data_IF_334509474203
#
_entry.id   IF_334509474203
#
_cell.length_a   1.000
_cell.length_b   1.000
_cell.length_c   1.000
_cell.angle_alpha   90.00
_cell.angle_beta   90.00
_cell.angle_gamma   90.00
#
_symmetry.space_group_name_H-M   'P 1'
#
loop_
_entity.id
_entity.type
_entity.pdbx_description
1 polymer ?
#
# COMPACT_ATOMS: atom_id res chain seq x y z
N UNK A 1 1.64 -24.04 13.84
CA UNK A 1 1.40 -22.73 12.51
C UNK A 1 0.34 -22.38 12.42
N UNK A 2 0.45 -21.27 13.45
CA UNK A 2 -1.17 -20.19 13.40
C UNK A 2 -1.50 -19.68 11.80
N UNK A 3 -2.64 -19.84 11.66
CA UNK A 3 -2.99 -19.04 10.36
C UNK A 3 -3.27 -17.74 10.63
N UNK A 4 -2.34 -16.59 10.78
CA UNK A 4 -2.92 -15.45 10.75
C UNK A 4 -3.59 -14.96 9.76
N UNK A 5 -4.86 -14.89 9.45
CA UNK A 5 -5.53 -14.18 9.23
C UNK A 5 -6.07 -12.90 10.04
N UNK A 6 -5.65 -11.65 9.52
CA UNK A 6 -6.55 -10.93 9.52
C UNK A 6 -6.58 -9.36 9.34
N UNK A 7 -6.77 -8.88 7.86
CA UNK A 7 -6.55 -6.94 7.45
C UNK A 7 -5.04 -6.80 7.68
N UNK A 8 -5.09 -6.53 6.31
CA UNK A 8 -4.34 -5.21 5.52
C UNK A 8 -3.34 -6.29 4.12
N UNK A 9 -3.86 -7.51 4.07
CA UNK A 9 -3.30 -8.61 3.07
C UNK A 9 -2.70 -7.25 1.48
N UNK A 10 -3.19 -6.27 0.95
CA UNK A 10 -2.62 -5.73 0.10
C UNK A 10 -0.88 -4.84 0.01
N UNK A 11 -0.97 -4.74 1.22
CA UNK A 11 0.30 -4.06 1.84
C UNK A 11 1.44 -5.06 1.96
N UNK A 12 1.56 -6.01 2.69
CA UNK A 12 2.47 -7.03 2.86
C UNK A 12 2.88 -7.53 1.98
N UNK A 13 2.21 -8.05 0.46
CA UNK A 13 2.48 -8.98 -0.89
C UNK A 13 3.23 -7.75 -1.18
N UNK A 14 3.26 -6.57 -1.34
CA UNK A 14 4.21 -5.12 -1.82
C UNK A 14 5.20 -5.25 -1.65
N UNK A 15 4.95 -5.06 0.13
CA UNK A 15 6.38 -4.86 0.38
C UNK A 15 7.24 -6.24 0.16
N UNK A 16 8.47 -6.07 -0.62
CA UNK A 16 8.96 -7.24 -0.98
C UNK A 16 10.43 -6.69 -0.63
N UNK A 17 10.68 -5.86 0.15
CA UNK A 17 11.53 -5.72 1.07
C UNK A 17 11.58 -5.50 2.26
N UNK A 18 10.55 -5.74 2.61
CA UNK A 18 10.25 -5.92 4.10
C UNK A 18 10.86 -4.77 5.33
N UNK A 19 10.80 -3.57 4.56
CA UNK A 19 11.10 -2.55 5.44
C UNK A 19 10.24 -1.54 6.22
N UNK A 20 8.95 -1.83 5.55
CA UNK A 20 7.42 -1.98 6.50
C UNK A 20 6.80 -0.25 5.99
N UNK A 21 7.72 -0.12 4.71
CA UNK A 21 7.12 1.06 3.60
C UNK A 21 7.19 0.25 2.18
N UNK A 22 5.83 1.02 1.69
CA UNK A 22 6.33 0.77 -0.19
C UNK A 22 6.62 1.78 -0.60
N UNK A 23 7.58 1.06 -1.49
CA UNK A 23 7.88 2.58 -2.62
C UNK A 23 7.46 1.83 -3.78
N UNK A 24 7.57 3.26 -4.82
CA UNK A 24 7.12 3.02 -6.60
C UNK A 24 7.48 2.03 -7.09
N UNK A 25 8.65 1.56 -6.40
CA UNK A 25 9.04 0.08 -7.72
C UNK A 25 8.13 -0.82 -7.28
N UNK A 26 8.16 -1.09 -5.63
CA UNK A 26 7.40 -2.27 -4.98
C UNK A 26 6.27 -2.35 -5.78
N UNK A 27 5.54 -0.93 -5.61
CA UNK A 27 3.93 -1.40 -5.87
C UNK A 27 3.67 -1.52 -7.30
N UNK A 28 4.78 -1.20 -8.26
CA UNK A 28 4.77 -0.73 -10.08
C UNK A 28 5.24 -2.45 -10.28
N UNK A 29 5.80 -3.08 -9.15
CA UNK A 29 6.14 -4.68 -9.14
C UNK A 29 4.45 -5.93 -9.30
N UNK A 30 3.79 -5.11 -8.31
CA UNK A 30 2.78 -6.24 -8.46
C UNK A 30 1.45 -5.33 -9.22
N UNK A 31 1.56 -3.82 -9.58
CA UNK A 31 0.74 -3.22 -9.99
C UNK A 31 1.38 -2.18 -10.94
N UNK A 32 1.47 -2.72 -12.16
CA UNK A 32 2.54 -2.29 -13.44
C UNK A 32 2.08 -1.28 -14.41
N UNK A 33 0.22 -0.60 -13.79
CA UNK A 33 -0.83 0.70 -14.28
C UNK A 33 -0.29 1.54 -13.07
N UNK A 34 0.34 1.42 -12.28
CA UNK A 34 -0.14 2.67 -10.79
C UNK A 34 1.16 3.51 -11.43
N UNK A 35 0.93 4.50 -11.31
CA UNK A 35 1.50 5.79 -12.24
C UNK A 35 2.43 6.46 -10.56
N UNK A 36 3.70 7.25 -10.94
CA UNK A 36 4.01 8.24 -9.86
C UNK A 36 2.95 9.31 -9.42
N UNK A 37 2.48 9.70 -10.72
CA UNK A 37 1.35 10.97 -9.96
C UNK A 37 0.18 9.82 -8.81
N UNK A 38 -0.29 8.94 -9.19
CA UNK A 38 -1.12 7.97 -8.41
C UNK A 38 -0.42 7.57 -6.98
N UNK A 39 0.60 7.34 -6.62
CA UNK A 39 1.69 7.14 -5.65
C UNK A 39 1.63 8.19 -5.19
N UNK A 40 2.14 9.57 -5.14
CA UNK A 40 2.05 10.81 -4.74
C UNK A 40 0.53 11.26 -4.21
N UNK A 41 -0.10 10.71 -5.16
CA UNK A 41 -1.73 10.67 -4.28
C UNK A 41 -1.87 10.43 -2.88
N UNK A 42 -1.47 9.33 -2.70
CA UNK A 42 -1.20 8.75 -1.62
C UNK A 42 -0.36 8.70 -0.64
N UNK A 43 1.14 9.25 -0.85
CA UNK A 43 2.61 9.74 -0.10
C UNK A 43 2.23 11.25 0.34
N UNK A 44 0.86 11.45 1.31
CA UNK A 44 0.56 12.48 1.86
C UNK A 44 1.98 13.34 2.58
N UNK A 45 3.00 12.67 2.78
CA UNK A 45 3.92 13.48 3.47
C UNK A 45 5.17 14.02 2.13
N UNK A 46 5.39 13.21 0.90
CA UNK A 46 6.40 13.25 -0.17
C UNK A 46 7.51 13.32 -0.31
N UNK A 47 8.08 11.80 0.92
CA UNK A 47 9.03 11.02 1.03
C UNK A 47 9.50 9.96 -0.11
N UNK A 48 8.22 10.04 -1.26
CA UNK A 48 8.71 8.73 -2.06
C UNK A 48 7.94 7.94 -1.83
N UNK A 49 7.73 7.23 -0.42
CA UNK A 49 7.42 6.15 0.25
C UNK A 49 6.12 6.18 1.01
N UNK A 50 5.16 5.03 0.82
CA UNK A 50 3.94 4.95 1.61
C UNK A 50 4.47 4.05 2.91
N UNK A 51 3.90 4.60 3.77
CA UNK A 51 4.23 4.03 5.29
C UNK A 51 2.70 3.44 5.66
N UNK A 52 2.72 2.33 6.69
CA UNK A 52 1.97 1.76 7.18
C UNK A 52 0.43 2.93 7.22
N UNK A 53 0.79 4.73 7.83
CA UNK A 53 -0.32 5.63 8.12
C UNK A 53 -0.41 5.98 7.17
N UNK A 54 0.07 5.98 5.74
CA UNK A 54 -0.56 6.79 4.57
C UNK A 54 -1.39 5.89 3.60
N UNK A 55 -0.93 4.47 3.83
CA UNK A 55 -1.68 2.99 3.23
C UNK A 55 -3.13 2.93 3.96
N UNK A 56 -3.39 3.04 5.73
CA UNK A 56 -4.07 3.28 6.55
C UNK A 56 -5.40 4.52 5.69
N UNK A 57 -4.59 5.52 5.52
CA UNK A 57 -5.06 6.65 5.13
C UNK A 57 -5.81 6.69 3.77
N UNK A 58 -5.28 6.03 3.01
CA UNK A 58 -5.29 5.86 1.74
C UNK A 58 -6.48 4.87 1.23
N UNK A 59 -6.71 4.00 2.29
CA UNK A 59 -7.68 2.87 2.60
C UNK A 59 -8.83 3.14 2.94
N UNK A 60 -8.71 4.35 4.10
CA UNK A 60 -9.79 4.79 4.84
C UNK A 60 -10.54 5.99 3.81
N UNK A 61 -9.99 6.51 2.78
CA UNK A 61 -10.14 7.36 1.60
C UNK A 61 -10.88 6.93 0.30
N UNK A 62 -10.22 5.06 0.53
CA UNK A 62 -10.90 4.37 -0.73
C UNK A 62 -10.35 4.62 -2.08
N UNK A 63 -8.75 5.02 -2.19
CA UNK A 63 -7.85 5.49 -2.54
C UNK A 63 -6.96 3.76 -3.09
N UNK A 64 -6.66 3.58 -2.06
CA UNK A 64 -6.51 1.82 -1.87
C UNK A 64 -7.21 1.15 -2.30
N UNK A 65 -7.87 -0.23 -2.52
CA UNK A 65 -8.93 -0.81 -2.47
C UNK A 65 -8.54 -1.89 -1.61
N UNK A 66 -9.10 -1.17 -0.34
CA UNK A 66 -9.62 -2.26 0.67
C UNK A 66 -10.96 -3.50 -0.02
N UNK A 67 -10.46 -4.42 0.61
CA UNK A 67 -11.14 -5.48 0.39
C UNK A 67 -12.39 -4.86 0.58
N UNK A 68 -13.79 -4.06 0.12
CA UNK A 68 -15.05 -3.48 0.66
C UNK A 68 -15.50 -5.02 1.53
N UNK A 69 -15.37 -4.36 2.86
CA UNK A 69 -16.31 -4.86 4.24
C UNK A 69 -17.75 -4.71 4.12
N UNK A 70 -18.24 -5.53 3.69
CA UNK A 70 -19.85 -5.81 3.02
C UNK A 70 -20.33 -7.11 3.67
#
# INVERSE_FOLDING_TARGET
>A
MTPALAMGQGATEVDANGDGVLSLEEVQAVYPETTAEDFDAMDLNGDGALDDAEVQAAQDAGLMAAPSAD
#
